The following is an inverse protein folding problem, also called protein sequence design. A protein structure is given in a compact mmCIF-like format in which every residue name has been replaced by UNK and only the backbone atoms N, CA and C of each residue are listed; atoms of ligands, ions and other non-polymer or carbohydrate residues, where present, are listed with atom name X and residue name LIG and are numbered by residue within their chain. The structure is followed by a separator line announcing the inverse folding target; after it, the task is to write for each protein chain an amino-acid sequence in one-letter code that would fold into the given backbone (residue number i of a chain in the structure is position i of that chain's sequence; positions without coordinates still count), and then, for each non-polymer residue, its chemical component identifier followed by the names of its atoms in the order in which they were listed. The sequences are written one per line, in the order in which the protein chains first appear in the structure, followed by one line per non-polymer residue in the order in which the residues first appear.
data_IF_243796387572
#
_entry.id   IF_243796387572
#
_cell.length_a   1.000
_cell.length_b   1.000
_cell.length_c   1.000
_cell.angle_alpha   90.00
_cell.angle_beta   90.00
_cell.angle_gamma   90.00
#
_symmetry.space_group_name_H-M   'P 1'
#
loop_
_entity.id
_entity.type
_entity.pdbx_description
1 polymer ?
#
# COMPACT_ATOMS: atom_id res chain seq x y z
N UNK A 1 9.14 75.71 2.82
CA UNK A 1 8.94 74.75 1.68
C UNK A 1 9.27 73.68 2.10
N UNK A 2 9.25 73.05 3.46
CA UNK A 2 9.95 71.82 3.97
C UNK A 2 8.50 70.79 3.76
N UNK A 3 7.56 71.58 3.97
CA UNK A 3 6.10 70.55 4.21
C UNK A 3 5.75 69.66 2.46
N UNK A 4 6.28 70.10 1.74
CA UNK A 4 5.50 69.37 0.68
C UNK A 4 7.21 68.16 0.04
N UNK A 5 7.98 68.50 0.72
CA UNK A 5 9.14 67.59 0.47
C UNK A 5 8.72 66.13 1.11
N UNK A 6 8.05 66.42 2.63
CA UNK A 6 7.34 65.49 3.28
C UNK A 6 6.23 64.83 2.76
N UNK A 7 5.78 65.31 2.02
CA UNK A 7 4.41 64.62 1.18
C UNK A 7 4.34 63.60 0.41
N UNK A 8 5.56 64.06 -0.42
CA UNK A 8 6.33 63.58 -1.60
C UNK A 8 6.27 61.80 -1.17
N UNK A 9 7.60 61.68 -0.28
CA UNK A 9 8.12 60.32 0.44
C UNK A 9 6.68 59.84 0.76
N UNK A 10 5.97 59.97 1.59
CA UNK A 10 4.55 59.70 1.98
C UNK A 10 3.70 58.70 1.13
N UNK A 11 3.76 59.64 -0.32
CA UNK A 11 3.37 59.16 -1.46
C UNK A 11 3.77 58.16 -2.17
N UNK A 12 4.92 58.31 -2.24
CA UNK A 12 5.97 57.12 -2.93
C UNK A 12 5.60 56.07 -1.85
N UNK A 13 5.60 56.06 -0.34
CA UNK A 13 5.60 54.94 0.36
C UNK A 13 4.26 54.26 0.05
N UNK A 14 3.05 55.01 0.30
CA UNK A 14 1.42 54.58 0.10
C UNK A 14 1.67 54.19 -1.29
N UNK A 15 2.06 54.21 -2.44
CA UNK A 15 1.92 53.89 -3.83
C UNK A 15 3.02 52.78 -3.46
N UNK A 16 3.93 52.36 -3.34
CA UNK A 16 4.76 50.80 -3.08
C UNK A 16 4.38 50.15 -2.41
N UNK A 17 3.48 50.59 -1.17
CA UNK A 17 2.60 49.44 -0.41
C UNK A 17 1.32 48.92 -1.59
N UNK A 18 0.71 50.02 -2.01
CA UNK A 18 -0.30 49.21 -2.90
C UNK A 18 0.26 48.32 -3.99
N UNK A 19 1.48 48.39 -4.72
CA UNK A 19 2.15 47.75 -5.83
C UNK A 19 2.42 46.48 -5.27
N UNK A 20 2.53 46.45 -3.99
CA UNK A 20 3.03 45.27 -2.85
C UNK A 20 2.18 44.66 -2.80
N UNK A 21 0.47 44.95 -2.42
CA UNK A 21 -0.45 44.28 -2.33
C UNK A 21 -0.91 43.48 -3.67
N UNK A 22 -1.14 44.16 -4.84
CA UNK A 22 -1.27 43.99 -6.11
C UNK A 22 -0.68 42.78 -6.49
N UNK A 23 0.83 42.66 -6.00
CA UNK A 23 1.55 41.62 -6.40
C UNK A 23 1.65 40.28 -5.97
N UNK A 24 1.61 40.53 -4.54
CA UNK A 24 0.90 39.58 -3.80
C UNK A 24 -0.44 39.20 -4.12
N UNK A 25 -1.27 39.11 -4.52
CA UNK A 25 -2.59 39.33 -4.95
C UNK A 25 -2.66 38.33 -6.18
N UNK A 26 -1.88 39.27 -7.27
CA UNK A 26 -1.64 38.30 -8.32
C UNK A 26 -0.84 37.00 -8.80
N UNK A 27 0.02 37.36 -7.91
CA UNK A 27 1.20 36.04 -7.32
C UNK A 27 0.14 34.94 -6.64
N UNK A 28 -0.65 35.08 -5.29
CA UNK A 28 -1.04 34.10 -4.75
C UNK A 28 -2.30 33.85 -5.82
N UNK A 29 -3.10 34.61 -6.93
CA UNK A 29 -3.80 34.18 -7.76
C UNK A 29 -3.48 33.06 -8.91
N UNK A 30 -2.27 33.44 -9.33
CA UNK A 30 -1.57 32.72 -10.24
C UNK A 30 -1.33 31.14 -9.63
N UNK A 31 -0.38 31.23 -8.59
CA UNK A 31 -0.27 29.80 -7.67
C UNK A 31 -1.15 29.33 -7.49
N UNK A 32 -2.07 29.80 -7.13
CA UNK A 32 -3.78 29.00 -7.21
C UNK A 32 -4.01 28.05 -7.89
N UNK A 33 -4.03 28.65 -9.07
CA UNK A 33 -4.61 27.80 -10.77
C UNK A 33 -3.58 27.12 -10.78
N UNK A 34 -2.33 27.26 -10.62
CA UNK A 34 -0.89 26.48 -10.89
C UNK A 34 -1.02 25.16 -10.30
N UNK A 35 -1.49 25.33 -8.86
CA UNK A 35 -1.68 24.60 -7.96
C UNK A 35 -3.09 23.35 -8.41
N UNK A 36 -4.01 24.00 -8.70
CA UNK A 36 -5.29 23.42 -9.19
C UNK A 36 -4.70 22.95 -10.33
N UNK A 37 -4.30 23.35 -11.29
CA UNK A 37 -3.80 22.93 -12.54
C UNK A 37 -3.06 21.14 -12.28
N UNK A 38 -2.06 21.17 -11.36
CA UNK A 38 -0.93 20.57 -10.94
C UNK A 38 -1.60 19.52 -10.02
N UNK A 39 -2.50 19.68 -9.38
CA UNK A 39 -3.51 18.68 -8.86
C UNK A 39 -4.38 17.61 -9.48
N UNK A 40 -5.04 18.50 -10.78
CA UNK A 40 -5.67 17.62 -11.84
C UNK A 40 -4.69 16.73 -12.79
N UNK A 41 -3.51 17.34 -13.04
CA UNK A 41 -2.21 16.88 -13.56
C UNK A 41 -2.29 15.10 -12.78
N UNK A 42 -1.82 15.40 -11.86
CA UNK A 42 -1.25 14.17 -10.68
C UNK A 42 -2.65 13.16 -10.73
N UNK A 43 -3.70 13.61 -10.52
CA UNK A 43 -5.09 12.61 -10.10
C UNK A 43 -5.24 12.11 -11.71
N UNK A 44 -5.14 12.54 -12.87
CA UNK A 44 -4.88 12.19 -14.24
C UNK A 44 -4.19 11.21 -14.67
N UNK A 45 -2.92 11.78 -14.23
CA UNK A 45 -1.59 10.89 -14.06
C UNK A 45 -1.77 9.25 -13.07
N UNK A 46 -2.32 9.63 -11.56
CA UNK A 46 -2.17 8.39 -11.31
C UNK A 46 -3.79 7.23 -11.70
N UNK A 47 -4.61 7.80 -12.27
CA UNK A 47 -5.83 6.76 -12.54
C UNK A 47 -5.01 6.25 -13.92
N UNK A 48 -4.28 7.16 -15.05
CA UNK A 48 -3.60 6.59 -16.18
C UNK A 48 -2.96 5.19 -15.75
N UNK A 49 -2.14 5.16 -14.72
CA UNK A 49 -0.83 4.54 -14.29
C UNK A 49 -1.95 3.40 -13.75
N UNK A 50 -2.77 3.49 -12.90
CA UNK A 50 -3.81 2.23 -12.39
C UNK A 50 -4.25 1.04 -13.64
N UNK A 51 -4.71 1.97 -14.71
CA UNK A 51 -5.26 1.65 -16.16
C UNK A 51 -4.28 0.82 -16.67
N UNK A 52 -3.26 1.37 -16.87
CA UNK A 52 -1.82 0.90 -17.39
C UNK A 52 -1.69 -0.41 -16.61
N UNK A 53 -1.27 -0.30 -15.36
CA UNK A 53 -1.12 -1.81 -14.40
C UNK A 53 -2.07 -3.09 -15.18
N UNK A 54 -3.18 -2.29 -14.80
CA UNK A 54 -4.41 -3.32 -14.87
C UNK A 54 -4.55 -4.04 -16.19
N UNK A 55 -4.28 -3.37 -17.43
CA UNK A 55 -4.26 -3.50 -18.78
C UNK A 55 -2.66 -4.54 -19.09
N UNK A 56 -1.29 -3.99 -18.07
CA UNK A 56 -0.61 -5.49 -18.46
C UNK A 56 -0.84 -6.54 -17.86
N UNK A 57 -1.01 -6.85 -16.79
CA UNK A 57 -1.77 -7.47 -16.08
C UNK A 57 -2.78 -8.44 -16.70
N UNK A 58 -4.20 -7.90 -17.17
CA UNK A 58 -5.13 -8.64 -18.34
C UNK A 58 -4.26 -9.12 -19.45
N UNK A 59 -3.31 -8.18 -20.55
CA UNK A 59 -2.59 -9.19 -21.24
C UNK A 59 -1.66 -10.19 -20.90
N UNK A 60 -1.28 -10.33 -19.94
CA UNK A 60 0.00 -11.26 -19.14
C UNK A 60 -1.33 -12.34 -18.91
N UNK A 61 -2.19 -12.43 -18.40
CA UNK A 61 -2.94 -13.51 -17.94
C UNK A 61 -4.08 -13.81 -19.61
N UNK A 62 -3.93 -13.04 -20.31
CA UNK A 62 -4.64 -13.78 -21.61
C UNK A 62 -3.95 -14.35 -22.47
N UNK A 63 -2.43 -13.67 -22.11
CA UNK A 63 -0.82 -14.50 -22.54
C UNK A 63 -1.02 -16.28 -22.47
N UNK A 64 -0.88 -16.16 -21.16
CA UNK A 64 -1.18 -17.18 -20.23
C UNK A 64 -1.76 -18.14 -20.75
N UNK A 65 -3.46 -18.14 -20.77
CA UNK A 65 -4.39 -18.12 -20.88
C UNK A 65 -4.45 -19.10 -22.40
N UNK A 66 -3.98 -18.47 -23.53
CA UNK A 66 -3.64 -18.39 -24.87
C UNK A 66 -2.57 -19.71 -24.96
N UNK A 67 -1.60 -19.89 -23.79
CA UNK A 67 -0.77 -20.50 -24.02
C UNK A 67 -0.67 -22.06 -24.20
N UNK A 68 0.00 -22.72 -24.03
CA UNK A 68 0.04 -24.53 -24.88
C UNK A 68 0.71 -24.75 -22.84
N UNK A 69 1.34 -24.10 -22.41
CA UNK A 69 1.14 -23.97 -20.86
C UNK A 69 0.04 -24.21 -19.90
N UNK A 70 -1.25 -23.50 -19.91
CA UNK A 70 -2.08 -23.10 -19.82
C UNK A 70 -3.41 -24.57 -19.91
N UNK A 71 -2.95 -24.98 -21.40
CA UNK A 71 -3.77 -26.20 -22.07
C UNK A 71 -3.16 -27.29 -20.75
N UNK A 72 -1.92 -27.44 -20.91
CA UNK A 72 -1.06 -28.54 -20.16
C UNK A 72 -1.48 -28.87 -18.72
N UNK A 73 -1.71 -27.10 -18.13
CA UNK A 73 -1.57 -27.56 -16.85
C UNK A 73 -3.12 -27.91 -16.47
N UNK A 74 -4.15 -27.55 -17.38
CA UNK A 74 -5.09 -27.44 -17.05
C UNK A 74 -5.62 -29.58 -17.34
N UNK A 75 -4.84 -30.22 -18.47
CA UNK A 75 -4.72 -31.53 -18.45
C UNK A 75 -4.65 -32.49 -17.46
N UNK A 76 -3.03 -31.82 -16.73
CA UNK A 76 -2.62 -32.36 -15.58
C UNK A 76 -3.91 -32.53 -14.24
N UNK A 77 -4.52 -31.06 -13.86
CA UNK A 77 -4.48 -31.06 -12.65
C UNK A 77 -6.18 -31.29 -12.48
N UNK A 78 -7.00 -30.59 -13.83
CA UNK A 78 -8.43 -30.67 -13.72
C UNK A 78 -8.99 -31.82 -14.61
N UNK A 79 -8.04 -31.62 -15.65
CA UNK A 79 -8.35 -32.98 -17.13
C UNK A 79 -8.11 -34.51 -16.48
N UNK A 80 -6.98 -34.67 -15.03
CA UNK A 80 -6.94 -35.76 -14.77
C UNK A 80 -5.64 -36.59 -16.35
N UNK A 81 -5.52 -36.32 -17.20
CA UNK A 81 -5.17 -36.38 -18.38
C UNK A 81 -3.40 -36.54 -18.43
N UNK A 82 -3.23 -37.21 -18.51
CA UNK A 82 -1.70 -38.12 -18.59
C UNK A 82 -0.91 -38.12 -19.88
N UNK A 83 0.12 -37.72 -20.18
CA UNK A 83 0.53 -37.65 -21.26
C UNK A 83 0.92 -38.92 -21.84
N UNK A 84 1.58 -39.63 -23.38
CA UNK A 84 1.96 -40.90 -23.79
C UNK A 84 3.78 -40.74 -22.71
N UNK A 85 3.92 -41.51 -21.87
CA UNK A 85 5.12 -42.04 -21.11
C UNK A 85 4.91 -41.43 -19.93
N UNK A 86 3.63 -40.96 -19.18
CA UNK A 86 3.42 -40.64 -17.84
C UNK A 86 2.89 -41.66 -17.29
N UNK A 87 3.74 -41.99 -15.91
CA UNK A 87 2.78 -42.95 -15.25
C UNK A 87 1.95 -42.26 -13.66
N UNK A 88 1.15 -42.20 -14.08
CA UNK A 88 -0.19 -41.84 -13.03
C UNK A 88 -0.36 -43.13 -11.46
N UNK A 89 0.56 -42.13 -10.86
CA UNK A 89 0.53 -42.84 -9.53
C UNK A 89 -1.01 -42.46 -9.04
N UNK A 90 -1.73 -43.30 -8.32
CA UNK A 90 -3.19 -42.97 -7.28
C UNK A 90 -2.35 -43.83 -5.99
N UNK A 91 -2.33 -42.81 -4.87
CA UNK A 91 -2.06 -43.09 -3.87
C UNK A 91 -3.07 -44.41 -3.37
N UNK A 92 -2.76 -45.53 -2.84
CA UNK A 92 -3.74 -46.57 -2.19
C UNK A 92 -2.94 -46.58 -0.77
N UNK A 93 -4.57 -46.44 0.00
CA UNK A 93 -4.04 -46.43 1.41
C UNK A 93 -3.80 -47.41 2.13
N UNK A 94 -2.73 -48.11 2.73
CA UNK A 94 -2.18 -49.31 3.06
C UNK A 94 -3.52 -50.10 3.76
N UNK A 95 -3.95 -51.48 3.39
CA UNK A 95 -4.78 -52.00 4.42
C UNK A 95 -4.41 -52.77 5.07
N UNK A 96 -4.17 -51.40 6.43
CA UNK A 96 -4.23 -51.97 7.76
C UNK A 96 -3.23 -50.65 8.39
N UNK A 97 -3.43 -49.50 7.27
CA UNK A 97 -2.60 -48.66 7.86
C UNK A 97 -2.86 -48.29 9.59
N UNK A 98 -1.72 -48.38 10.32
CA UNK A 98 -2.26 -47.81 12.04
C UNK A 98 -2.75 -46.50 12.47
N UNK A 99 -3.73 -45.65 12.01
CA UNK A 99 -3.62 -44.40 12.38
C UNK A 99 -2.52 -43.55 13.11
N UNK A 100 -2.27 -42.99 12.08
CA UNK A 100 -0.95 -42.61 12.61
C UNK A 100 -1.22 -41.41 13.84
N UNK A 101 -0.58 -41.64 14.54
CA UNK A 101 -0.57 -41.13 16.34
C UNK A 101 -1.09 -39.16 15.89
N UNK A 102 -2.06 -39.25 16.06
CA UNK A 102 -2.38 -37.54 16.22
C UNK A 102 -1.18 -36.65 16.63
N UNK A 103 -0.81 -35.94 15.99
CA UNK A 103 -0.07 -34.91 16.63
C UNK A 103 -0.25 -33.99 17.83
N UNK A 104 0.00 -34.09 19.42
CA UNK A 104 -0.68 -33.13 20.75
C UNK A 104 -0.41 -31.80 19.62
N UNK A 105 -1.14 -31.03 19.53
CA UNK A 105 -0.73 -29.74 19.14
C UNK A 105 0.24 -29.02 19.95
N UNK A 106 0.79 -28.66 19.61
CA UNK A 106 1.78 -27.55 20.72
C UNK A 106 0.86 -26.60 20.52
N UNK A 107 1.52 -26.26 22.60
CA UNK A 107 -0.05 -25.36 22.84
C UNK A 107 1.05 -23.86 22.09
N UNK A 108 -0.42 -23.35 21.60
CA UNK A 108 -0.02 -21.98 20.80
C UNK A 108 0.45 -20.84 21.29
N UNK A 109 1.24 -20.24 21.28
CA UNK A 109 1.89 -19.09 22.05
C UNK A 109 0.54 -18.29 22.44
N UNK A 110 0.49 -17.12 23.86
CA UNK A 110 -0.31 -16.65 23.85
C UNK A 110 -0.04 -15.11 23.32
N UNK A 111 -0.18 -14.52 22.56
CA UNK A 111 -0.31 -13.58 22.15
C UNK A 111 -0.62 -12.40 22.87
N UNK A 112 0.53 -12.39 23.41
CA UNK A 112 0.49 -11.09 24.67
C UNK A 112 0.25 -10.09 23.73
N UNK A 113 -0.96 -8.97 24.16
CA UNK A 113 -0.73 -7.94 22.89
C UNK A 113 0.73 -6.64 23.61
N UNK A 114 1.16 -5.97 23.03
CA UNK A 114 2.24 -5.24 23.30
C UNK A 114 2.20 -4.12 24.24
N UNK A 115 1.02 -3.79 24.28
CA UNK A 115 0.51 -2.77 25.41
C UNK A 115 0.69 -3.51 27.25
N UNK A 116 0.65 -4.92 27.04
CA UNK A 116 0.36 -5.73 28.37
C UNK A 116 1.93 -6.04 28.77
N UNK A 117 2.40 -6.32 27.58
CA UNK A 117 4.53 -5.96 27.80
C UNK A 117 4.97 -4.87 28.25
N UNK A 118 4.24 -3.61 27.59
CA UNK A 118 4.34 -2.83 28.13
C UNK A 118 4.25 -2.14 29.46
N UNK A 119 2.97 -2.52 29.75
CA UNK A 119 2.54 -2.43 31.70
C UNK A 119 3.35 -3.24 32.06
N UNK A 120 4.03 -4.63 32.35
CA UNK A 120 4.84 -5.13 32.73
C UNK A 120 6.09 -4.55 33.55
N UNK A 121 6.66 -3.52 32.66
CA UNK A 121 7.39 -2.58 32.25
C UNK A 121 7.46 -2.04 34.18
N UNK A 122 6.73 -1.54 34.22
CA UNK A 122 5.96 -0.86 35.18
C UNK A 122 5.39 -1.37 36.65
N UNK A 123 5.25 -2.57 36.45
CA UNK A 123 4.52 -3.85 37.25
C UNK A 123 5.64 -5.12 37.70
N UNK A 124 6.50 -4.49 38.28
CA UNK A 124 8.03 -6.01 38.97
C UNK A 124 7.23 -5.83 40.18
N UNK A 125 6.14 -6.96 40.32
CA UNK A 125 5.90 -7.38 41.75
C UNK A 125 6.22 -8.97 41.49
N UNK A 126 7.19 -9.40 42.06
CA UNK A 126 7.15 -10.04 42.88
C UNK A 126 6.42 -11.80 43.32
N UNK A 127 6.48 -12.16 41.97
CA UNK A 127 5.91 -13.25 42.39
C UNK A 127 6.96 -14.84 42.44
N UNK A 128 8.32 -14.11 42.87
CA UNK A 128 9.34 -15.33 43.71
C UNK A 128 8.74 -15.68 44.68
N UNK A 129 7.43 -15.81 45.69
CA UNK A 129 6.89 -16.07 46.64
C UNK A 129 5.53 -16.67 46.23
N UNK A 130 5.60 -18.39 45.77
CA UNK A 130 3.64 -18.60 46.17
C UNK A 130 3.74 -20.11 45.56
N UNK A 131 4.83 -20.81 46.10
CA UNK A 131 4.52 -22.28 45.66
C UNK A 131 4.61 -22.48 47.71
N UNK A 132 3.14 -23.61 48.00
CA UNK A 132 2.67 -24.64 46.89
C UNK A 132 1.41 -24.33 46.86
#
# INVERSE_FOLDING_TARGET
MIRQWLGWKYALMVIGLLVLVLLVMDFNSRMAELRRLSDKKDEVAAQVTSLVQTQTQLETQIAYATSDLAVMEWGYQEGHQAREGDFPVVPLEEPGGEPEATKVPSPTPQIENNWQVWLSLFVDEDSSKGSP
#
